data_IF_816243783254
#
_entry.id   IF_816243783254
#
_cell.length_a   1.000
_cell.length_b   1.000
_cell.length_c   1.000
_cell.angle_alpha   90.00
_cell.angle_beta   90.00
_cell.angle_gamma   90.00
#
_symmetry.space_group_name_H-M   'P 1'
#
loop_
_entity.id
_entity.type
_entity.pdbx_description
1 polymer ?
#
# COMPACT_ATOMS: atom_id res chain seq x y z
N UNK A 1 22.58 38.05 -1.36
CA UNK A 1 22.74 37.29 -2.91
C UNK A 1 23.23 35.41 -2.78
N UNK A 2 21.76 35.01 -2.28
CA UNK A 2 21.98 33.07 -2.08
C UNK A 2 22.14 32.59 -3.68
N UNK A 3 23.22 32.15 -3.77
CA UNK A 3 23.88 31.54 -4.75
C UNK A 3 23.04 29.74 -4.64
N UNK A 4 22.18 29.54 -5.48
CA UNK A 4 21.31 28.15 -5.37
C UNK A 4 22.28 27.85 -6.45
N UNK A 5 23.02 26.65 -5.57
CA UNK A 5 23.48 25.62 -6.31
C UNK A 5 22.73 24.48 -7.05
N UNK A 6 22.19 24.48 -8.01
CA UNK A 6 21.66 24.00 -9.06
C UNK A 6 22.19 22.35 -8.49
N UNK A 7 22.32 21.45 -7.95
CA UNK A 7 22.35 20.14 -7.89
C UNK A 7 22.55 19.42 -9.65
N UNK A 8 23.58 19.64 -10.31
CA UNK A 8 23.32 18.69 -11.84
C UNK A 8 23.12 16.89 -11.02
N UNK A 9 22.08 16.72 -11.24
CA UNK A 9 21.34 15.49 -11.04
C UNK A 9 21.99 14.62 -11.97
N UNK A 10 23.56 14.26 -11.58
CA UNK A 10 24.29 13.34 -12.90
C UNK A 10 22.59 12.21 -13.34
N UNK A 11 22.55 11.98 -14.58
CA UNK A 11 21.93 11.57 -15.23
C UNK A 11 21.85 9.93 -15.23
N UNK A 12 23.08 9.17 -14.87
CA UNK A 12 23.78 8.06 -14.77
C UNK A 12 23.12 7.35 -13.26
N UNK A 13 21.83 7.05 -13.05
CA UNK A 13 21.33 5.88 -12.49
C UNK A 13 21.04 5.63 -11.44
N UNK A 14 19.74 5.52 -10.30
CA UNK A 14 19.71 4.22 -9.92
C UNK A 14 18.52 3.76 -10.08
N UNK A 15 17.03 4.27 -10.73
CA UNK A 15 15.46 3.91 -10.97
C UNK A 15 15.14 3.74 -12.44
N UNK A 16 15.80 2.81 -13.35
CA UNK A 16 15.25 2.51 -14.38
C UNK A 16 13.80 1.66 -13.61
N UNK A 17 13.13 1.74 -14.50
CA UNK A 17 11.76 1.11 -14.36
C UNK A 17 10.29 1.46 -13.76
N UNK A 18 10.16 2.78 -13.42
CA UNK A 18 8.33 2.23 -12.74
C UNK A 18 7.41 2.45 -13.88
N UNK A 19 6.54 1.38 -13.57
CA UNK A 19 5.49 0.78 -13.95
C UNK A 19 4.36 1.50 -13.53
N UNK A 20 3.35 1.43 -13.87
CA UNK A 20 1.70 1.78 -13.62
C UNK A 20 0.81 1.17 -14.33
N UNK A 21 -0.02 0.40 -14.02
CA UNK A 21 -1.29 0.39 -14.83
C UNK A 21 -2.80 0.67 -13.73
N UNK A 22 -3.45 1.57 -14.15
CA UNK A 22 -4.61 2.81 -13.87
C UNK A 22 -5.35 2.52 -14.50
N UNK A 23 -6.36 1.75 -13.59
CA UNK A 23 -7.99 1.31 -14.11
C UNK A 23 -8.95 1.94 -13.45
N UNK A 24 -9.95 2.20 -13.93
CA UNK A 24 -11.09 2.96 -13.63
C UNK A 24 -12.44 2.40 -14.24
N UNK A 25 -12.97 2.00 -13.98
CA UNK A 25 -15.06 1.49 -13.97
C UNK A 25 -15.87 2.36 -12.93
N UNK A 26 -16.84 3.40 -13.87
CA UNK A 26 -18.02 3.97 -13.51
C UNK A 26 -19.17 3.69 -14.34
N UNK A 27 -19.28 3.56 -15.51
CA UNK A 27 -19.94 3.21 -16.14
C UNK A 27 -20.09 1.72 -16.73
N UNK A 28 -21.10 1.30 -15.93
CA UNK A 28 -21.29 -0.01 -16.72
C UNK A 28 -22.52 -0.35 -17.30
N UNK A 29 -22.61 -0.93 -18.23
CA UNK A 29 -24.32 -1.21 -19.25
C UNK A 29 -25.17 -2.38 -18.10
N UNK A 30 -24.50 -3.38 -17.45
CA UNK A 30 -25.29 -4.18 -16.84
C UNK A 30 -25.02 -4.64 -15.19
N UNK A 31 -24.56 -4.10 -14.89
CA UNK A 31 -24.02 -3.54 -13.33
C UNK A 31 -24.39 -2.11 -12.65
N UNK A 32 -24.62 -1.82 -11.47
CA UNK A 32 -25.11 -0.48 -10.86
C UNK A 32 -24.20 0.45 -11.19
N UNK A 33 -24.20 1.70 -11.72
CA UNK A 33 -23.50 2.65 -12.08
C UNK A 33 -22.44 3.12 -11.10
N UNK A 34 -21.08 3.23 -10.72
CA UNK A 34 -20.99 4.61 -9.91
C UNK A 34 -20.74 6.14 -9.98
N UNK A 35 -20.59 6.67 -9.04
CA UNK A 35 -20.35 7.91 -8.93
C UNK A 35 -19.03 8.78 -10.42
N UNK A 36 -19.36 9.76 -10.69
CA UNK A 36 -18.10 10.07 -11.62
C UNK A 36 -16.52 10.19 -10.60
N UNK A 37 -16.71 10.32 -9.51
CA UNK A 37 -15.74 10.22 -8.95
C UNK A 37 -14.43 9.20 -8.88
N UNK A 38 -14.82 7.86 -8.99
CA UNK A 38 -14.43 6.38 -9.25
C UNK A 38 -13.29 6.91 -10.56
N UNK A 39 -13.49 7.51 -11.90
CA UNK A 39 -13.05 8.37 -13.07
C UNK A 39 -12.30 9.02 -12.95
N UNK A 40 -12.79 10.34 -11.59
CA UNK A 40 -11.05 11.25 -11.35
C UNK A 40 -10.16 10.40 -10.17
N UNK A 41 -10.44 9.34 -9.90
CA UNK A 41 -9.08 8.66 -9.08
C UNK A 41 -8.67 7.68 -9.58
N UNK A 42 -8.78 7.37 -10.85
CA UNK A 42 -7.55 6.67 -11.84
C UNK A 42 -7.05 8.34 -12.29
N UNK A 43 -7.65 9.22 -13.06
CA UNK A 43 -7.17 10.51 -13.34
C UNK A 43 -6.44 10.97 -12.60
N UNK A 44 -6.69 11.19 -11.71
CA UNK A 44 -5.89 12.32 -10.86
C UNK A 44 -4.79 11.06 -9.79
N UNK A 45 -4.93 9.63 -10.26
CA UNK A 45 -3.51 8.83 -9.78
C UNK A 45 -2.65 8.73 -10.95
N UNK A 46 -2.89 9.29 -11.97
CA UNK A 46 -2.13 9.07 -13.18
C UNK A 46 -1.60 10.65 -13.44
N UNK A 47 -2.27 11.62 -13.10
CA UNK A 47 -1.87 13.02 -13.12
C UNK A 47 -0.30 13.29 -11.99
N UNK A 48 -0.96 12.70 -11.07
CA UNK A 48 0.40 12.63 -10.21
C UNK A 48 1.61 11.60 -9.91
N UNK A 49 1.48 10.51 -10.41
CA UNK A 49 2.44 9.76 -10.69
C UNK A 49 3.08 10.31 -11.82
N UNK A 50 2.87 11.07 -12.89
CA UNK A 50 3.58 11.07 -13.94
C UNK A 50 4.10 13.10 -13.86
N UNK A 51 3.61 13.68 -12.39
CA UNK A 51 3.88 14.96 -12.38
C UNK A 51 5.67 14.47 -12.22
N UNK A 52 6.12 15.35 -12.56
CA UNK A 52 7.55 15.64 -12.29
C UNK A 52 8.14 16.45 -10.83
N UNK A 53 6.84 17.37 -10.78
CA UNK A 53 6.98 17.86 -9.08
C UNK A 53 6.03 17.05 -7.68
N UNK A 54 5.87 15.23 -8.10
CA UNK A 54 5.33 14.84 -7.36
C UNK A 54 5.91 13.30 -7.25
N UNK A 55 5.46 12.65 -8.05
CA UNK A 55 6.15 10.76 -8.71
C UNK A 55 7.40 10.70 -9.39
N UNK A 56 7.16 11.59 -10.86
CA UNK A 56 8.02 11.83 -11.73
C UNK A 56 8.28 10.01 -12.36
N UNK A 57 7.06 9.63 -12.38
CA UNK A 57 7.40 8.55 -13.45
C UNK A 57 6.88 8.65 -14.92
N UNK A 58 7.84 7.72 -15.64
CA UNK A 58 7.92 8.44 -17.01
C UNK A 58 6.33 8.32 -17.55
N UNK A 59 5.73 8.90 -18.30
CA UNK A 59 4.60 8.98 -19.59
C UNK A 59 4.77 7.39 -19.92
N UNK A 60 5.59 6.89 -20.49
CA UNK A 60 5.39 5.98 -21.28
C UNK A 60 5.12 4.72 -20.43
N UNK A 61 5.33 4.87 -19.45
CA UNK A 61 5.51 3.31 -18.41
C UNK A 61 4.20 3.82 -17.66
N UNK A 62 3.08 4.55 -17.31
CA UNK A 62 1.98 4.01 -16.82
C UNK A 62 0.73 4.71 -18.10
N UNK A 63 0.03 3.38 -17.74
CA UNK A 63 -1.16 2.93 -18.85
C UNK A 63 -2.63 3.40 -17.91
N UNK A 64 -3.50 3.93 -18.59
CA UNK A 64 -4.99 4.23 -17.92
C UNK A 64 -5.73 3.85 -18.78
N UNK A 65 -6.55 2.61 -18.05
CA UNK A 65 -8.45 1.86 -18.89
C UNK A 65 -9.31 2.90 -17.62
N UNK A 66 -9.88 3.32 -18.70
CA UNK A 66 -11.53 3.93 -18.31
C UNK A 66 -12.59 3.61 -19.06
N UNK A 67 -13.65 3.04 -18.20
CA UNK A 67 -14.81 2.47 -19.01
C UNK A 67 -14.61 1.89 -19.95
N UNK A 68 -15.13 2.09 -21.30
CA UNK A 68 -15.24 1.14 -22.53
C UNK A 68 -13.45 1.23 -22.94
N UNK A 69 -12.63 1.70 -22.28
CA UNK A 69 -11.18 1.02 -22.49
C UNK A 69 -10.87 -0.15 -21.58
N UNK A 70 -11.51 -0.14 -20.42
CA UNK A 70 -11.38 -1.02 -19.21
C UNK A 70 -11.73 -2.19 -19.23
N UNK A 71 -11.68 -2.98 -20.45
CA UNK A 71 -12.71 -4.53 -20.86
C UNK A 71 -11.72 -4.84 -19.99
N UNK A 72 -12.21 -6.97 -19.57
CA UNK A 72 -11.52 -7.72 -19.32
C UNK A 72 -10.48 -7.97 -20.14
N UNK A 73 -10.75 -8.03 -21.83
CA UNK A 73 -9.50 -7.95 -22.56
C UNK A 73 -8.17 -7.17 -22.43
N UNK A 74 -8.69 -5.87 -22.42
CA UNK A 74 -7.67 -4.83 -22.50
C UNK A 74 -6.77 -4.81 -21.24
N UNK A 75 -7.71 -5.50 -19.62
CA UNK A 75 -7.04 -5.72 -18.86
C UNK A 75 -5.66 -6.80 -18.98
N UNK A 76 -6.52 -7.63 -19.02
CA UNK A 76 -5.07 -9.05 -19.68
C UNK A 76 -4.14 -8.42 -20.30
N UNK A 77 -4.48 -7.86 -21.51
CA UNK A 77 -3.00 -7.51 -22.38
C UNK A 77 -2.65 -6.39 -21.57
N UNK A 78 -2.40 -5.53 -20.36
CA UNK A 78 -1.40 -4.78 -20.10
C UNK A 78 -1.30 -5.58 -18.78
N UNK A 79 -1.76 -6.41 -18.27
CA UNK A 79 -1.23 -7.64 -17.18
C UNK A 79 -0.17 -8.04 -18.21
N UNK A 80 -0.20 -8.37 -19.22
CA UNK A 80 0.85 -9.90 -20.05
C UNK A 80 2.24 -8.33 -20.56
N UNK A 81 1.83 -7.14 -20.73
CA UNK A 81 2.80 -6.11 -21.37
C UNK A 81 3.40 -6.02 -19.97
N UNK A 82 2.87 -5.63 -18.77
CA UNK A 82 3.72 -5.77 -17.81
C UNK A 82 4.78 -6.52 -17.06
N UNK A 83 4.27 -7.83 -17.62
CA UNK A 83 5.22 -9.29 -17.41
C UNK A 83 6.29 -8.80 -18.26
N UNK A 84 5.83 -8.53 -19.72
CA UNK A 84 6.83 -8.73 -20.50
C UNK A 84 8.05 -7.62 -20.19
N UNK A 85 7.64 -6.46 -19.90
CA UNK A 85 8.31 -5.51 -20.32
C UNK A 85 9.43 -5.01 -18.68
N UNK A 86 8.70 -5.41 -17.60
CA UNK A 86 9.19 -5.04 -16.26
C UNK A 86 10.44 -6.02 -15.76
N UNK A 87 11.66 -5.61 -15.25
CA UNK A 87 12.70 -6.13 -14.88
C UNK A 87 12.57 -6.07 -13.25
N UNK A 88 13.74 -7.09 -13.06
CA UNK A 88 13.57 -7.71 -11.53
C UNK A 88 13.82 -6.16 -10.46
N UNK A 89 14.52 -5.26 -11.08
CA UNK A 89 14.61 -4.08 -10.21
C UNK A 89 13.88 -3.20 -10.07
N UNK A 90 12.56 -3.53 -10.73
CA UNK A 90 11.81 -2.07 -11.42
C UNK A 90 10.43 -2.20 -10.02
N UNK A 91 9.84 -1.30 -10.10
CA UNK A 91 8.68 -1.03 -9.40
C UNK A 91 7.34 -0.91 -10.34
N UNK A 92 6.49 -1.92 -9.81
CA UNK A 92 5.28 -1.94 -10.38
C UNK A 92 4.18 -1.25 -9.76
N UNK A 93 3.03 -0.78 -9.98
CA UNK A 93 2.05 0.08 -9.24
C UNK A 93 1.04 -0.84 -9.81
N UNK A 94 -0.41 -1.29 -9.65
CA UNK A 94 -1.51 -1.65 -10.18
C UNK A 94 -2.76 -0.95 -9.30
N UNK A 95 -3.44 0.20 -9.51
CA UNK A 95 -4.21 0.24 -9.48
C UNK A 95 -6.14 0.36 -10.22
N UNK A 96 -7.09 -0.32 -9.19
CA UNK A 96 -8.05 -0.29 -9.42
C UNK A 96 -9.19 0.05 -8.85
N UNK A 97 -10.19 1.15 -9.35
CA UNK A 97 -11.16 1.74 -8.83
C UNK A 97 -12.42 1.24 -9.65
N UNK A 98 -13.45 0.75 -8.52
CA UNK A 98 -14.62 0.18 -9.88
C UNK A 98 -15.39 -0.55 -8.78
N UNK A 99 -16.57 -1.41 -9.19
CA UNK A 99 -16.86 -2.73 -8.26
C UNK A 99 -15.55 -4.25 -8.31
N UNK A 100 -15.65 -4.42 -7.16
CA UNK A 100 -15.46 -6.09 -6.61
C UNK A 100 -16.74 -6.69 -6.57
N UNK A 101 -16.79 -8.22 -7.43
CA UNK A 101 -17.63 -9.28 -6.99
C UNK A 101 -17.17 -10.61 -6.33
N UNK A 102 -17.86 -11.24 -5.98
CA UNK A 102 -17.42 -12.69 -5.45
C UNK A 102 -18.86 -13.59 -6.18
N UNK A 103 -17.19 -14.79 -6.47
CA UNK A 103 -18.68 -15.86 -6.90
C UNK A 103 -18.16 -16.83 -6.18
N UNK A 104 -19.43 -17.44 -5.46
CA UNK A 104 -18.17 -18.21 -3.87
C UNK A 104 -17.24 -18.08 -2.83
N UNK A 105 -16.33 -18.03 -3.42
CA UNK A 105 -15.02 -17.91 -2.32
C UNK A 105 -14.18 -17.10 -2.94
N UNK A 106 -14.49 -16.95 -4.30
CA UNK A 106 -13.60 -16.40 -5.25
C UNK A 106 -14.02 -15.00 -5.13
N UNK A 107 -13.06 -13.99 -5.11
CA UNK A 107 -13.20 -12.15 -5.38
C UNK A 107 -12.81 -12.01 -6.91
N UNK A 108 -13.34 -10.96 -7.46
CA UNK A 108 -13.00 -10.85 -8.39
C UNK A 108 -13.56 -8.91 -8.61
N UNK A 109 -12.15 -8.62 -9.70
CA UNK A 109 -12.76 -7.09 -10.32
C UNK A 109 -13.28 -7.24 -11.52
N UNK A 110 -14.27 -5.73 -11.77
CA UNK A 110 -15.64 -6.24 -12.62
C UNK A 110 -15.35 -5.05 -13.53
N UNK A 111 -14.65 -5.61 -14.80
CA UNK A 111 -14.37 -4.94 -16.10
C UNK A 111 -15.49 -4.02 -16.70
N UNK A 112 -15.37 -3.01 -17.55
CA UNK A 112 -16.90 -2.45 -17.89
C UNK A 112 -18.16 -3.48 -18.67
N UNK A 113 -17.14 -4.41 -19.42
CA UNK A 113 -17.67 -5.04 -20.51
C UNK A 113 -18.15 -6.85 -19.61
N UNK A 114 -18.48 -6.34 -18.04
CA UNK A 114 -19.30 -7.86 -17.32
C UNK A 114 -20.34 -7.58 -17.71
N UNK A 115 -20.79 -9.16 -18.17
CA UNK A 115 -22.34 -9.68 -18.30
C UNK A 115 -22.67 -10.69 -17.10
N UNK A 116 -23.88 -9.83 -16.69
CA UNK A 116 -24.15 -10.52 -15.39
C UNK A 116 -24.62 -11.94 -15.43
N UNK A 117 -25.25 -12.49 -16.63
CA UNK A 117 -25.37 -13.90 -16.93
C UNK A 117 -23.82 -14.48 -17.03
N UNK A 118 -23.19 -14.01 -17.44
CA UNK A 118 -21.39 -14.64 -17.50
C UNK A 118 -20.64 -14.07 -16.69
N UNK A 119 -20.88 -13.78 -15.28
CA UNK A 119 -19.98 -13.33 -14.44
C UNK A 119 -18.16 -13.82 -14.40
N UNK A 120 -18.31 -15.16 -14.05
CA UNK A 120 -17.00 -16.32 -14.06
C UNK A 120 -16.03 -15.95 -15.36
N UNK A 121 -16.99 -15.27 -16.39
CA UNK A 121 -16.24 -15.13 -17.84
C UNK A 121 -15.70 -13.70 -17.94
N UNK A 122 -16.72 -13.28 -18.01
CA UNK A 122 -16.37 -11.63 -18.08
C UNK A 122 -16.18 -10.70 -17.02
N UNK A 123 -15.93 -11.12 -15.74
CA UNK A 123 -15.11 -10.59 -14.39
C UNK A 123 -13.23 -10.96 -14.35
N UNK A 124 -12.74 -10.47 -14.32
CA UNK A 124 -10.89 -10.77 -13.67
C UNK A 124 -11.27 -11.50 -12.21
N UNK A 125 -11.23 -12.83 -12.52
CA UNK A 125 -11.12 -13.58 -11.30
C UNK A 125 -9.97 -13.56 -10.41
N UNK A 126 -9.67 -13.43 -9.22
CA UNK A 126 -8.33 -13.50 -8.27
C UNK A 126 -7.59 -14.18 -8.21
N UNK A 127 -7.95 -15.93 -8.97
CA UNK A 127 -6.64 -16.60 -9.05
C UNK A 127 -5.77 -16.58 -10.20
N UNK A 128 -6.78 -16.07 -11.50
CA UNK A 128 -6.55 -15.57 -12.55
C UNK A 128 -6.11 -14.26 -12.74
N UNK A 129 -5.69 -13.21 -11.88
CA UNK A 129 -5.40 -12.13 -11.56
C UNK A 129 -4.20 -12.15 -10.75
N UNK A 130 -4.13 -13.48 -9.70
CA UNK A 130 -2.82 -13.76 -8.67
C UNK A 130 -1.98 -14.19 -9.89
N UNK A 131 -2.25 -15.19 -10.51
CA UNK A 131 -1.37 -15.97 -11.51
C UNK A 131 -1.27 -14.63 -12.60
N UNK A 132 -1.58 -13.75 -13.18
CA UNK A 132 -0.97 -12.53 -13.83
C UNK A 132 -0.24 -11.82 -13.34
N UNK A 133 -0.04 -11.36 -12.29
CA UNK A 133 0.77 -10.50 -11.32
C UNK A 133 1.98 -11.89 -10.73
N UNK A 134 1.59 -12.99 -10.43
CA UNK A 134 3.01 -14.23 -10.36
C UNK A 134 3.84 -14.22 -11.60
N UNK A 135 4.11 -13.28 -12.76
CA UNK A 135 3.81 -13.18 -14.18
C UNK A 135 4.68 -12.06 -14.60
N UNK A 136 4.62 -10.74 -13.42
CA UNK A 136 5.28 -9.89 -13.43
C UNK A 136 7.01 -9.92 -12.64
N UNK A 137 7.79 -9.63 -13.22
CA UNK A 137 9.36 -9.95 -13.04
C UNK A 137 9.62 -9.06 -11.49
N UNK A 138 9.16 -8.04 -11.98
CA UNK A 138 9.20 -6.59 -10.84
C UNK A 138 9.27 -7.48 -8.97
N UNK A 139 10.50 -7.47 -8.62
CA UNK A 139 10.16 -7.56 -7.23
C UNK A 139 9.92 -6.85 -6.21
N UNK A 140 9.43 -5.51 -7.01
CA UNK A 140 8.59 -4.70 -5.96
C UNK A 140 7.11 -4.28 -6.17
N UNK A 141 5.94 -4.69 -6.35
CA UNK A 141 4.71 -4.77 -6.57
C UNK A 141 4.02 -4.34 -5.68
N UNK A 142 3.21 -3.28 -5.54
CA UNK A 142 2.03 -3.14 -5.25
C UNK A 142 1.05 -2.88 -6.07
N UNK A 143 0.28 -3.51 -5.03
CA UNK A 143 -1.57 -3.57 -5.93
C UNK A 143 -2.49 -2.47 -4.38
N UNK A 144 -3.05 -1.60 -5.76
CA UNK A 144 -4.15 -0.93 -4.81
C UNK A 144 -5.66 -0.99 -5.20
N UNK A 145 -6.59 -1.78 -4.66
CA UNK A 145 -8.35 -1.87 -4.81
C UNK A 145 -8.67 -0.60 -3.85
N UNK A 146 -9.30 0.01 -4.88
CA UNK A 146 -10.36 1.09 -4.24
C UNK A 146 -11.86 0.54 -4.76
N UNK A 147 -12.15 -0.25 -4.28
CA UNK A 147 -13.54 -1.06 -5.12
C UNK A 147 -14.68 -1.03 -3.92
N UNK A 148 -15.61 -0.49 -3.90
CA UNK A 148 -16.65 -0.81 -3.12
C UNK A 148 -17.73 -1.93 -3.55
N UNK A 149 -18.22 -2.19 -1.89
CA UNK A 149 -18.64 -3.72 -1.19
C UNK A 149 -19.71 -3.59 -1.67
N UNK A 150 -20.43 -2.71 -0.56
CA UNK A 150 -22.56 -3.06 0.11
C UNK A 150 -23.16 -2.46 -0.31
N UNK A 151 -22.99 -0.87 -1.41
CA UNK A 151 -23.93 -0.28 -1.95
C UNK A 151 -24.57 -0.98 -3.63
N UNK A 152 -23.52 -1.87 -4.43
CA UNK A 152 -24.28 -2.40 -5.24
C UNK A 152 -24.77 -4.02 -5.03
N UNK A 153 -24.73 -4.36 -3.61
CA UNK A 153 -25.18 -6.03 -3.18
C UNK A 153 -26.84 -5.96 -2.76
N UNK A 154 -27.46 -4.87 -3.01
CA UNK A 154 -28.86 -4.29 -2.93
C UNK A 154 -29.14 -4.61 -4.07
N UNK A 155 -28.45 -4.08 -5.24
CA UNK A 155 -28.67 -4.02 -6.56
C UNK A 155 -28.78 -5.08 -7.44
N UNK A 156 -27.73 -5.81 -7.11
CA UNK A 156 -27.26 -7.13 -8.06
C UNK A 156 -28.11 -8.38 -7.49
N UNK A 157 -28.73 -8.30 -6.35
CA UNK A 157 -29.92 -9.61 -5.83
C UNK A 157 -31.14 -8.76 -7.00
N UNK A 158 -31.44 -7.51 -6.88
CA UNK A 158 -32.32 -7.42 -8.14
C UNK A 158 -32.46 -7.70 -9.44
N UNK A 159 -31.45 -7.98 -9.79
CA UNK A 159 -31.15 -8.26 -11.35
C UNK A 159 -31.17 -10.20 -11.30
N UNK A 160 -31.07 -10.58 -10.00
CA UNK A 160 -31.31 -12.22 -10.18
C UNK A 160 -30.06 -12.99 -10.80
N UNK A 161 -28.75 -12.16 -10.14
CA UNK A 161 -27.49 -12.80 -10.20
C UNK A 161 -27.19 -13.20 -8.33
N UNK A 162 -26.53 -14.20 -8.64
CA UNK A 162 -26.01 -14.75 -7.39
C UNK A 162 -24.82 -14.55 -7.43
N UNK A 163 -24.83 -12.55 -7.02
CA UNK A 163 -23.29 -12.53 -7.39
C UNK A 163 -23.13 -11.61 -6.01
N UNK A 164 -22.57 -12.36 -5.06
CA UNK A 164 -21.75 -11.30 -3.74
C UNK A 164 -21.04 -10.38 -4.40
N UNK A 165 -20.82 -9.64 -3.38
CA UNK A 165 -19.70 -7.85 -3.69
C UNK A 165 -18.73 -8.02 -2.99
N UNK A 166 -17.55 -7.61 -3.41
CA UNK A 166 -16.29 -7.01 -2.43
C UNK A 166 -15.31 -8.02 -2.37
N UNK A 167 -14.04 -7.78 -1.95
CA UNK A 167 -13.31 -8.86 -1.99
C UNK A 167 -13.58 -9.48 -0.29
N UNK A 168 -13.07 -11.18 -0.13
CA UNK A 168 -12.70 -11.52 0.66
C UNK A 168 -11.24 -11.24 1.51
N UNK A 169 -11.16 -12.01 2.94
CA UNK A 169 -9.94 -11.56 3.33
C UNK A 169 -9.08 -12.52 2.57
N UNK A 170 -9.82 -14.20 2.12
CA UNK A 170 -8.22 -15.36 1.55
C UNK A 170 -8.20 -14.83 0.16
N UNK A 171 -8.97 -13.84 -0.27
CA UNK A 171 -8.55 -13.66 -1.98
C UNK A 171 -7.36 -12.47 -2.05
N UNK A 172 -7.70 -11.58 -0.91
CA UNK A 172 -6.85 -10.72 -0.52
C UNK A 172 -5.30 -11.08 -0.27
N UNK A 173 -5.39 -12.53 0.80
CA UNK A 173 -4.52 -13.05 1.14
C UNK A 173 -3.09 -13.62 -0.45
N UNK A 174 -4.22 -14.06 -1.19
CA UNK A 174 -3.67 -15.08 -2.10
C UNK A 174 -3.31 -13.69 -3.54
N UNK A 175 -4.06 -12.51 -3.60
CA UNK A 175 -3.28 -11.51 -4.26
C UNK A 175 -2.24 -10.98 -3.26
N UNK A 176 -1.52 -11.02 -2.39
CA UNK A 176 -0.33 -10.21 -1.65
C UNK A 176 0.40 -11.82 -1.70
N UNK A 177 0.28 -13.10 -2.05
CA UNK A 177 1.61 -13.62 -2.33
C UNK A 177 2.69 -13.57 -3.54
N UNK A 178 3.68 -13.88 -2.84
CA UNK A 178 4.62 -13.77 -3.65
C UNK A 178 5.76 -12.82 -3.02
N UNK A 179 6.74 -12.80 -3.43
CA UNK A 179 8.22 -12.09 -2.80
C UNK A 179 7.87 -10.70 -3.47
N UNK A 180 8.13 -9.74 -2.48
CA UNK A 180 8.15 -8.45 -2.80
C UNK A 180 6.78 -7.58 -3.45
N UNK A 181 5.77 -8.51 -2.52
CA UNK A 181 4.50 -8.60 -3.39
C UNK A 181 3.56 -7.64 -2.07
N UNK A 182 2.97 -6.09 -2.19
CA UNK A 182 1.90 -5.56 -1.44
C UNK A 182 0.22 -5.82 -2.15
N UNK A 183 -0.38 -6.35 -1.20
CA UNK A 183 -2.11 -5.36 -1.49
C UNK A 183 -2.39 -4.62 -0.38
N UNK A 184 -3.01 -3.55 -1.19
CA UNK A 184 -3.42 -2.44 -0.16
C UNK A 184 -4.99 -2.52 -0.88
N UNK A 185 -6.24 -2.39 0.21
CA UNK A 185 -7.32 -2.13 -0.24
C UNK A 185 -8.14 -0.91 0.64
N UNK A 186 -8.70 -0.16 0.08
CA UNK A 186 -9.43 0.87 0.69
C UNK A 186 -10.08 0.34 1.99
N UNK A 187 -11.35 -0.79 1.74
CA UNK A 187 -11.82 -1.10 3.16
C UNK A 187 -11.25 -2.76 3.31
N UNK A 188 -12.14 -2.94 4.81
CA UNK A 188 -12.27 -4.50 4.91
C UNK A 188 -13.59 -5.01 4.50
N UNK A 189 -13.42 -6.37 4.18
CA UNK A 189 -14.15 -6.80 3.44
C UNK A 189 -15.62 -6.98 4.02
N UNK A 190 -16.02 -6.79 5.04
CA UNK A 190 -17.34 -5.97 5.89
C UNK A 190 -17.52 -4.86 5.64
N UNK A 191 -16.65 -3.72 4.75
CA UNK A 191 -16.69 -2.45 5.40
C UNK A 191 -17.30 -2.25 3.47
N UNK A 192 -17.62 -0.66 3.95
CA UNK A 192 -17.81 0.29 2.62
C UNK A 192 -16.62 0.56 2.21
N UNK A 193 -16.37 1.13 0.65
CA UNK A 193 -15.57 2.07 0.21
C UNK A 193 -16.52 3.33 0.07
N UNK A 194 -16.36 4.34 0.28
CA UNK A 194 -17.01 5.65 0.42
C UNK A 194 -16.39 7.06 -0.45
N UNK A 195 -17.18 6.62 -1.66
CA UNK A 195 -17.30 8.56 -2.19
C UNK A 195 -18.13 9.16 -1.76
N UNK A 196 -17.68 10.20 -1.19
CA UNK A 196 -18.39 11.41 -0.22
C UNK A 196 -19.53 12.62 -1.32
N UNK A 197 -20.49 12.54 -1.16
CA UNK A 197 -21.42 13.58 -2.44
C UNK A 197 -20.86 15.09 -2.26
N UNK A 198 -20.33 15.58 -3.61
CA UNK A 198 -19.56 16.31 -3.81
C UNK A 198 -18.04 16.83 -3.84
N UNK A 199 -17.37 15.30 -3.19
CA UNK A 199 -15.53 15.10 -3.31
C UNK A 199 -15.42 14.91 -4.55
N UNK A 200 -14.40 15.01 -5.47
CA UNK A 200 -13.61 14.91 -6.23
C UNK A 200 -13.35 13.53 -6.33
N UNK A 201 -12.52 12.90 -5.80
CA UNK A 201 -12.34 11.51 -5.00
C UNK A 201 -12.99 10.72 -4.77
N UNK A 202 -12.77 9.38 -4.43
CA UNK A 202 -12.92 8.61 -3.24
C UNK A 202 -12.36 9.02 -2.12
N UNK A 203 -12.70 8.54 -0.68
CA UNK A 203 -12.04 8.83 0.60
C UNK A 203 -10.95 8.41 0.46
N UNK A 204 -10.66 6.91 0.02
CA UNK A 204 -9.29 6.37 0.37
C UNK A 204 -8.38 7.06 -1.17
N UNK A 205 -8.93 7.49 -2.34
CA UNK A 205 -8.07 8.02 -3.09
C UNK A 205 -7.51 9.39 -3.05
N UNK A 206 -8.55 9.58 -2.95
CA UNK A 206 -7.84 11.38 -1.79
C UNK A 206 -6.98 11.68 -0.77
N UNK A 207 -6.90 10.26 0.45
CA UNK A 207 -5.72 10.35 1.58
C UNK A 207 -4.53 9.95 0.30
N UNK A 208 -4.67 9.22 -0.83
CA UNK A 208 -3.72 8.26 -1.35
C UNK A 208 -3.20 9.40 -2.13
N UNK A 209 -4.06 10.33 -2.85
CA UNK A 209 -2.91 11.24 -3.44
C UNK A 209 -2.48 12.44 -2.31
N UNK A 210 -3.03 12.82 -1.97
CA UNK A 210 -2.17 13.19 -0.21
C UNK A 210 -0.75 12.91 0.21
N UNK A 211 -1.25 11.38 0.02
CA UNK A 211 0.31 11.02 0.66
C UNK A 211 1.68 10.79 -0.74
N UNK A 212 1.04 10.92 -1.81
CA UNK A 212 1.84 10.72 -3.21
C UNK A 212 2.36 11.97 -3.11
N UNK A 213 1.62 13.69 -3.04
CA UNK A 213 1.92 14.64 -3.10
C UNK A 213 2.54 15.26 -1.80
N UNK A 214 3.49 14.39 -1.04
CA UNK A 214 4.13 14.72 -0.34
C UNK A 214 3.31 15.22 1.26
N UNK A 215 2.52 14.37 1.19
CA UNK A 215 1.45 14.59 2.90
C UNK A 215 2.26 13.51 3.85
N UNK A 216 2.67 12.13 2.72
CA UNK A 216 3.25 11.08 3.65
C UNK A 216 4.70 11.70 4.53
N UNK A 217 5.18 11.21 5.60
CA UNK A 217 6.16 11.35 6.61
C UNK A 217 7.04 10.49 6.25
N UNK A 218 8.05 11.18 5.14
CA UNK A 218 8.98 9.91 4.28
C UNK A 218 10.37 10.21 5.36
N UNK A 219 11.43 9.83 4.48
CA UNK A 219 12.81 9.72 5.65
C UNK A 219 13.50 10.44 5.21
N UNK A 220 13.09 11.32 3.92
CA UNK A 220 13.89 12.84 3.38
C UNK A 220 15.06 12.28 2.69
N UNK A 221 14.97 11.30 2.02
CA UNK A 221 15.83 10.70 0.79
C UNK A 221 15.21 10.95 -0.65
N UNK A 222 14.09 11.70 -0.39
CA UNK A 222 13.57 11.85 -1.66
C UNK A 222 12.59 11.04 -2.41
N UNK A 223 12.31 9.77 -1.44
CA UNK A 223 11.48 8.54 -1.82
C UNK A 223 10.14 8.35 -0.88
N UNK A 224 8.72 7.77 -1.38
CA UNK A 224 7.72 7.62 -0.73
C UNK A 224 7.66 6.07 -1.16
N UNK A 225 7.67 5.06 0.04
CA UNK A 225 7.60 3.93 -0.02
C UNK A 225 6.56 3.57 0.37
N UNK A 226 5.91 2.12 0.38
CA UNK A 226 4.46 1.70 0.66
C UNK A 226 4.28 1.45 1.91
N UNK A 227 5.14 1.67 3.40
CA UNK A 227 4.38 1.79 4.24
C UNK A 227 4.11 3.17 4.45
N UNK A 228 4.67 4.22 4.32
CA UNK A 228 4.33 5.85 4.25
C UNK A 228 3.60 6.05 3.65
N UNK A 229 2.90 5.81 2.55
CA UNK A 229 1.56 5.50 2.18
C UNK A 229 0.80 5.17 2.72
N UNK A 230 0.61 3.73 3.19
CA UNK A 230 -0.38 2.70 3.98
C UNK A 230 -0.59 3.53 5.26
N UNK A 231 0.04 4.36 5.78
CA UNK A 231 0.64 4.68 7.08
C UNK A 231 -0.18 6.00 6.83
N UNK A 232 0.16 6.75 6.05
CA UNK A 232 -0.73 8.20 5.81
C UNK A 232 -2.42 8.05 5.77
N UNK A 233 -2.74 7.26 4.82
CA UNK A 233 -4.05 6.57 3.85
C UNK A 233 -4.81 6.42 4.89
N UNK A 234 -4.00 5.03 5.99
CA UNK A 234 -5.36 4.37 6.84
C UNK A 234 -5.53 5.23 8.71
N UNK A 235 -4.49 6.23 8.53
CA UNK A 235 -4.94 7.36 9.78
C UNK A 235 -5.58 8.17 9.08
N UNK A 236 -5.92 8.92 7.74
CA UNK A 236 -7.02 9.81 7.75
C UNK A 236 -8.03 9.37 7.27
N UNK A 237 -8.15 8.30 6.48
CA UNK A 237 -9.34 7.14 6.47
C UNK A 237 -10.23 7.18 7.80
N UNK A 238 -9.63 6.76 8.46
CA UNK A 238 -10.02 6.22 9.87
C UNK A 238 -10.08 7.38 10.75
N UNK A 239 -9.29 8.51 10.36
CA UNK A 239 -10.53 9.44 11.32
C UNK A 239 -11.56 10.07 10.73
N UNK A 240 -11.61 10.07 9.29
CA UNK A 240 -12.68 10.71 8.38
C UNK A 240 -14.11 10.01 8.28
N UNK A 241 -13.39 8.30 8.69
CA UNK A 241 -14.77 7.19 8.73
C UNK A 241 -14.63 6.69 9.38
N UNK A 242 -14.55 6.91 11.44
CA UNK A 242 -14.15 6.21 12.19
C UNK A 242 -15.50 5.08 12.04
N UNK A 243 -15.00 3.81 12.52
CA UNK A 243 -15.65 2.27 12.58
C UNK A 243 -16.01 2.55 11.17
N UNK A 244 -16.49 2.87 10.20
CA UNK A 244 -16.92 2.28 8.86
C UNK A 244 -16.05 2.39 7.61
N UNK A 245 -14.90 3.09 7.32
CA UNK A 245 -13.93 2.41 6.64
C UNK A 245 -12.58 2.45 7.09
N UNK A 246 -11.64 1.07 6.80
CA UNK A 246 -10.70 0.81 7.19
C UNK A 246 -9.62 -0.15 6.25
N UNK A 247 -8.41 0.69 5.60
CA UNK A 247 -7.83 0.50 4.93
C UNK A 247 -6.81 -0.40 5.25
N UNK A 248 -7.04 -1.82 4.24
CA UNK A 248 -6.57 -3.22 5.09
C UNK A 248 -4.72 -3.00 4.31
N UNK A 249 -3.74 -4.02 4.91
CA UNK A 249 -2.55 -4.18 3.99
C UNK A 249 -1.84 -5.58 4.08
N UNK A 250 -1.86 -5.97 3.19
CA UNK A 250 -1.49 -7.54 2.78
C UNK A 250 -0.16 -7.70 2.05
N UNK A 251 0.42 -8.14 2.67
CA UNK A 251 1.96 -9.18 2.07
C UNK A 251 2.07 -10.45 2.91
N UNK A 252 2.78 -11.14 2.17
CA UNK A 252 3.13 -12.72 2.21
C UNK A 252 4.92 -12.73 2.70
N UNK A 253 5.73 -12.49 2.16
CA UNK A 253 6.77 -12.16 2.21
C UNK A 253 7.14 -10.66 1.48
N UNK A 254 7.34 -9.98 2.47
CA UNK A 254 8.28 -8.71 2.37
C UNK A 254 9.54 -8.43 3.54
N UNK A 255 10.57 -8.44 2.52
CA UNK A 255 11.91 -8.53 3.30
C UNK A 255 11.78 -6.67 3.37
N UNK A 256 11.37 -6.33 2.39
CA UNK A 256 11.84 -4.56 2.15
C UNK A 256 10.82 -3.39 2.14
N UNK A 257 10.32 -2.69 2.97
CA UNK A 257 9.87 -1.14 2.64
C UNK A 257 9.93 -0.39 1.72
N UNK A 258 10.01 -0.85 0.13
CA UNK A 258 10.56 -0.69 -1.12
C UNK A 258 9.63 0.67 -1.46
N UNK A 259 10.31 1.62 -2.49
CA UNK A 259 10.14 3.09 -3.05
C UNK A 259 8.87 2.16 -4.07
N UNK A 260 7.82 3.44 -3.79
CA UNK A 260 6.88 3.37 -4.88
C UNK A 260 6.71 4.66 -5.61
N UNK A 261 7.53 5.88 -5.23
CA UNK A 261 7.44 7.28 -6.14
C UNK A 261 8.57 7.55 -5.68
N UNK A 262 8.82 8.65 -5.94
CA UNK A 262 9.47 10.01 -6.04
C UNK A 262 8.81 10.92 -4.85
N UNK A 263 9.45 11.28 -3.66
CA UNK A 263 8.80 12.56 -3.28
C UNK A 263 8.93 13.78 -3.96
N UNK A 264 8.26 14.93 -4.35
CA UNK A 264 8.21 16.05 -4.34
C UNK A 264 9.43 16.53 -5.83
N UNK A 265 9.37 15.38 -6.68
CA UNK A 265 10.06 14.65 -7.97
C UNK A 265 11.89 14.67 -7.25
N UNK A 266 11.84 14.06 -6.59
CA UNK A 266 12.99 13.61 -6.24
C UNK A 266 13.95 15.01 -5.35
N UNK A 267 13.66 15.63 -5.09
CA UNK A 267 14.27 16.98 -4.57
C UNK A 267 14.46 16.51 -3.24
N UNK A 268 15.80 15.81 -2.65
CA UNK A 268 16.39 15.94 -1.38
C UNK A 268 16.26 17.36 -0.74
N UNK A 269 15.42 16.82 0.30
CA UNK A 269 15.36 18.24 1.44
C UNK A 269 17.51 17.96 2.45
N UNK A 270 18.17 18.88 1.51
CA UNK A 270 19.61 19.27 2.44
C UNK A 270 19.01 20.31 3.11
N UNK A 271 18.19 20.11 4.17
CA UNK A 271 17.80 21.18 5.39
C UNK A 271 18.19 20.49 6.96
N UNK A 272 18.74 21.45 7.50
CA UNK A 272 19.69 21.35 8.55
C UNK A 272 18.67 20.84 9.94
N UNK A 273 18.14 19.29 10.30
CA UNK A 273 17.95 18.89 11.16
C UNK A 273 18.72 17.61 11.57
N UNK A 274 19.59 17.53 11.87
CA UNK A 274 20.41 16.19 12.40
C UNK A 274 19.69 15.73 13.41
N UNK A 275 19.38 16.19 14.60
CA UNK A 275 18.27 15.22 15.57
C UNK A 275 16.69 14.30 14.87
N UNK A 276 16.30 15.35 14.16
CA UNK A 276 15.25 14.40 13.71
C UNK A 276 15.45 13.30 12.49
N UNK A 277 16.39 13.73 11.84
CA UNK A 277 17.09 12.56 10.89
C UNK A 277 17.52 11.47 11.22
N UNK A 278 18.39 12.01 12.63
CA UNK A 278 18.34 10.46 13.12
C UNK A 278 17.95 9.94 14.19
N UNK A 279 16.98 10.44 14.75
CA UNK A 279 16.24 9.53 15.58
C UNK A 279 15.01 8.53 14.44
N UNK A 280 15.30 9.06 13.08
CA UNK A 280 14.16 8.50 12.02
C UNK A 280 15.22 7.14 11.54
N UNK A 281 16.68 7.06 12.13
CA UNK A 281 17.62 6.13 11.74
C UNK A 281 17.75 5.37 12.69
N UNK A 282 17.71 5.75 14.05
CA UNK A 282 17.88 4.78 15.01
C UNK A 282 16.29 3.83 14.78
N UNK A 283 15.17 4.14 15.02
CA UNK A 283 13.91 3.69 14.76
C UNK A 283 14.06 2.09 13.43
N UNK A 284 14.76 2.68 12.69
CA UNK A 284 14.71 1.76 11.14
C UNK A 284 15.91 0.88 11.80
N UNK A 285 17.15 0.98 12.12
CA UNK A 285 18.04 0.17 12.52
C UNK A 285 17.36 -0.73 14.16
N UNK A 286 16.45 -0.19 14.49
CA UNK A 286 15.93 -0.99 15.65
C UNK A 286 14.78 -1.74 14.84
N UNK A 287 13.84 -1.55 14.06
CA UNK A 287 12.99 -2.29 13.77
C UNK A 287 13.96 -3.38 12.79
N UNK A 288 15.06 -3.47 12.02
CA UNK A 288 15.46 -4.08 11.17
C UNK A 288 16.51 -5.49 12.48
N UNK A 289 17.17 -4.74 13.55
CA UNK A 289 17.99 -5.59 14.82
C UNK A 289 16.51 -6.60 15.11
N UNK A 290 15.54 -5.93 15.29
CA UNK A 290 14.60 -6.61 15.98
C UNK A 290 14.26 -7.60 15.36
N UNK A 291 13.55 -7.59 14.23
CA UNK A 291 12.96 -8.47 13.21
C UNK A 291 14.19 -9.63 12.82
N UNK A 292 14.88 -9.36 13.26
CA UNK A 292 15.84 -10.11 13.09
C UNK A 292 16.55 -11.82 14.01
N UNK A 293 16.69 -10.37 15.73
CA UNK A 293 16.42 -11.41 16.29
C UNK A 293 15.53 -11.90 17.18
N UNK A 294 13.93 -11.39 16.86
CA UNK A 294 12.82 -11.92 17.32
C UNK A 294 12.14 -12.05 15.85
N UNK A 295 12.35 -13.26 15.39
CA UNK A 295 11.84 -13.52 13.99
C UNK A 295 10.53 -13.71 13.88
N UNK A 296 9.79 -14.16 15.01
CA UNK A 296 7.96 -13.88 15.06
C UNK A 296 7.50 -13.10 15.67
N UNK A 297 7.94 -11.78 15.89
CA UNK A 297 7.61 -10.37 16.30
C UNK A 297 7.50 -9.58 17.85
N UNK A 298 6.86 -9.15 18.42
CA UNK A 298 7.10 -8.20 19.42
C UNK A 298 7.10 -9.20 20.68
N UNK A 299 6.19 -10.57 20.49
CA UNK A 299 5.62 -11.46 21.39
C UNK A 299 6.94 -12.59 21.76
N UNK A 300 7.58 -12.42 20.67
CA UNK A 300 8.60 -13.65 20.80
C UNK A 300 9.88 -13.27 21.71
N UNK A 301 10.51 -14.45 22.71
CA UNK A 301 10.40 -14.51 24.22
C UNK A 301 9.98 -13.00 24.88
N UNK A 302 8.79 -12.77 24.99
CA UNK A 302 8.40 -12.26 25.59
C UNK A 302 8.95 -10.69 25.65
N UNK A 303 9.59 -10.73 24.88
CA UNK A 303 10.73 -9.36 24.45
C UNK A 303 9.76 -7.93 24.93
N UNK A 304 8.87 -7.48 24.03
CA UNK A 304 7.65 -6.34 24.52
C UNK A 304 7.57 -6.29 25.75
N UNK A 305 6.54 -7.65 26.57
CA UNK A 305 6.34 -7.63 27.74
C UNK A 305 7.40 -7.72 28.66
N UNK A 306 8.45 -8.01 28.51
CA UNK A 306 9.99 -7.48 29.54
C UNK A 306 10.40 -6.37 29.24
N UNK A 307 9.83 -5.78 28.44
CA UNK A 307 10.49 -4.35 27.75
C UNK A 307 9.37 -2.87 28.72
N UNK A 308 8.33 -3.52 29.27
CA UNK A 308 7.34 -2.49 29.97
C UNK A 308 5.94 -2.41 29.13
N UNK A 309 5.91 -3.68 28.37
CA UNK A 309 4.96 -3.32 26.94
C UNK A 309 3.74 -4.31 27.68
N UNK A 310 2.47 -4.07 26.80
CA UNK A 310 1.17 -4.94 26.79
C UNK A 310 0.71 -5.28 25.53
N UNK A 311 0.79 -6.57 25.23
CA UNK A 311 1.12 -7.01 24.21
C UNK A 311 -0.31 -6.94 23.55
N UNK A 312 -1.51 -6.71 24.00
CA UNK A 312 -3.09 -6.42 24.27
C UNK A 312 -3.30 -5.56 23.38
N UNK A 313 -2.15 -4.47 23.38
CA UNK A 313 -2.08 -2.84 22.59
C UNK A 313 -1.43 -3.43 21.58
N UNK A 314 -0.97 -4.36 20.91
CA UNK A 314 -0.41 -4.59 19.70
C UNK A 314 -1.24 -5.35 18.57
N UNK A 315 -1.24 -4.87 17.27
CA UNK A 315 -1.91 -5.37 16.37
C UNK A 315 -0.94 -6.41 15.52
N UNK A 316 -0.75 -7.59 16.18
CA UNK A 316 -0.50 -8.50 15.98
C UNK A 316 -1.04 -9.53 14.86
N UNK A 317 -0.61 -9.77 13.85
CA UNK A 317 -1.05 -10.21 12.24
C UNK A 317 -0.55 -10.01 11.50
N UNK A 318 -0.14 -10.80 11.04
CA UNK A 318 1.18 -11.53 9.30
C UNK A 318 2.60 -11.93 9.77
N UNK A 319 3.73 -11.46 9.06
CA UNK A 319 5.17 -12.06 9.54
C UNK A 319 5.33 -11.15 10.93
N UNK A 320 6.22 -11.42 11.68
CA UNK A 320 7.11 -10.95 12.59
C UNK A 320 7.82 -9.83 12.58
N UNK A 321 8.07 -9.27 11.23
CA UNK A 321 8.80 -8.32 10.89
C UNK A 321 7.82 -6.81 10.47
N UNK A 322 6.58 -7.68 9.75
CA UNK A 322 4.92 -6.78 10.03
C UNK A 322 4.66 -6.35 11.26
N UNK A 323 5.03 -7.81 12.20
CA UNK A 323 4.39 -7.02 13.23
C UNK A 323 5.53 -6.01 14.10
N UNK A 324 6.70 -6.51 14.30
CA UNK A 324 8.00 -5.44 15.00
C UNK A 324 7.32 -4.12 14.25
N UNK A 325 7.02 -3.68 12.79
CA UNK A 325 6.97 -2.41 12.34
C UNK A 325 5.98 -1.47 12.59
N UNK A 326 4.47 -2.74 12.98
CA UNK A 326 3.35 -1.98 14.00
C UNK A 326 3.54 -1.67 14.82
N UNK A 327 3.86 -2.31 15.91
CA UNK A 327 4.78 -2.28 17.30
C UNK A 327 5.38 -1.15 17.61
N UNK A 328 6.48 -1.26 17.09
CA UNK A 328 7.72 0.25 17.08
C UNK A 328 6.80 1.76 16.59
N UNK A 329 5.64 1.64 15.73
CA UNK A 329 5.05 2.60 14.95
C UNK A 329 4.29 2.90 16.06
N UNK A 330 3.50 1.84 16.75
CA UNK A 330 2.44 2.38 18.24
C UNK A 330 3.13 2.69 19.15
N UNK A 331 4.97 1.96 19.81
CA UNK A 331 5.50 3.01 20.41
C UNK A 331 6.25 4.39 20.35
N UNK A 332 6.02 4.77 18.84
CA UNK A 332 6.93 5.89 18.83
C UNK A 332 5.47 6.69 18.63
N UNK A 333 4.00 6.62 19.19
CA UNK A 333 2.79 7.47 19.42
C UNK A 333 2.99 7.28 20.80
N UNK A 334 3.95 6.93 21.57
CA UNK A 334 3.36 7.03 22.76
C UNK A 334 2.79 5.34 23.21
N UNK A 335 2.31 4.90 22.59
CA UNK A 335 1.33 3.51 23.08
C UNK A 335 2.16 2.14 23.22
N UNK A 336 1.82 1.36 23.07
CA UNK A 336 2.24 -0.19 23.56
C UNK A 336 2.23 -0.41 24.96
N UNK A 337 2.09 0.03 25.86
CA UNK A 337 2.16 -0.03 27.39
C UNK A 337 2.39 1.40 28.39
N UNK A 338 2.10 1.04 29.23
CA UNK A 338 2.55 2.43 30.33
C UNK A 338 4.12 2.37 30.31
N UNK A 339 5.09 1.73 30.58
CA UNK A 339 6.89 1.65 30.66
C UNK A 339 7.48 1.59 29.50
N UNK A 340 7.05 1.05 28.86
CA UNK A 340 7.45 0.60 27.38
C UNK A 340 8.27 2.04 26.94
N UNK A 341 8.92 2.08 26.51
CA UNK A 341 10.42 3.41 25.49
C UNK A 341 11.19 2.87 24.77
N UNK A 342 11.48 2.93 24.01
CA UNK A 342 12.75 2.62 23.06
C UNK A 342 14.03 1.92 24.18
N UNK A 343 14.21 2.74 25.30
CA UNK A 343 15.57 2.25 25.54
C UNK A 343 15.26 0.96 26.85
N UNK A 344 13.87 0.56 26.95
CA UNK A 344 13.95 -0.40 28.08
C UNK A 344 13.53 -1.48 26.87
N UNK A 345 13.20 -1.34 25.41
CA UNK A 345 12.97 -2.64 24.59
C UNK A 345 14.44 -2.77 24.22
N UNK A 346 15.52 -2.02 24.09
CA UNK A 346 16.80 -2.18 23.72
C UNK A 346 17.19 -2.85 25.35
N UNK A 347 17.11 -2.45 26.19
CA UNK A 347 17.88 -3.19 27.43
C UNK A 347 17.54 -4.43 27.56
N UNK A 348 16.30 -5.01 27.29
CA UNK A 348 15.57 -6.38 27.55
C UNK A 348 16.16 -6.79 26.14
N UNK A 349 16.43 -6.34 24.68
CA UNK A 349 17.13 -7.28 23.74
C UNK A 349 18.37 -7.33 24.33
N UNK A 350 19.70 -6.53 24.53
CA UNK A 350 20.74 -6.45 25.25
C UNK A 350 21.17 -7.54 26.26
N UNK A 351 19.65 -8.19 26.99
CA UNK A 351 19.60 -9.16 28.13
C UNK A 351 20.06 -10.48 27.55
N UNK A 352 19.06 -10.63 26.33
CA UNK A 352 19.75 -11.55 25.50
C UNK A 352 20.26 -12.04 24.72
N UNK A 353 21.04 -11.06 24.27
CA UNK A 353 21.95 -10.47 23.23
C UNK A 353 23.34 -9.76 23.17
N UNK A 354 23.83 -9.67 25.03
CA UNK A 354 25.14 -8.83 25.52
C UNK A 354 25.51 -9.07 24.48
N UNK A 355 26.20 -9.80 23.76
CA UNK A 355 27.08 -9.01 22.79
C UNK A 355 26.82 -8.57 21.48
N UNK A 356 25.63 -7.81 21.08
CA UNK A 356 24.94 -7.29 19.53
C UNK A 356 26.08 -6.07 19.83
N UNK A 357 26.52 -5.75 19.03
CA UNK A 357 27.33 -4.49 18.72
C UNK A 357 26.13 -3.22 18.35
N UNK A 358 25.39 -3.38 17.33
CA UNK A 358 24.57 -2.55 16.83
C UNK A 358 23.42 -2.27 18.11
N UNK A 359 23.02 -2.98 18.58
CA UNK A 359 22.04 -2.71 20.25
C UNK A 359 22.59 -1.45 20.90
N UNK A 360 24.13 -2.07 21.19
CA UNK A 360 25.09 -1.26 22.00
C UNK A 360 25.51 0.03 21.67
N UNK A 361 25.57 0.28 20.87
CA UNK A 361 25.56 1.12 19.88
C UNK A 361 24.02 2.37 20.00
N UNK A 362 23.18 1.58 19.64
CA UNK A 362 21.70 2.53 19.71
C UNK A 362 21.35 2.57 21.58
N UNK A 363 21.80 1.71 22.08
CA UNK A 363 21.81 1.57 23.70
C UNK A 363 22.44 3.11 24.00
N UNK A 364 23.71 3.58 23.91
CA UNK A 364 24.82 4.91 24.22
C UNK A 364 24.38 6.21 23.31
N UNK A 365 23.51 5.87 22.24
CA UNK A 365 23.62 6.78 21.65
C UNK A 365 22.25 7.43 21.50
N UNK A 366 20.84 7.02 22.38
CA UNK A 366 20.08 7.55 22.67
C UNK A 366 19.47 8.61 24.17
#
# INVERSE_FOLDING_TARGET
MNTREVIEVDEKTPFAGWHALVVAVANYAQVPVLPRSILNDAQDVVSTLTSAAHCGYAQQNVKLLLDTQATLDAIRQELDALAARAQPSDTVLIFFSGHGARLGDESALVPVDCDTHRVAQTTLLEQEFSTALARIKAERLVVLIDACHAGAAASFKSIGATLDLGFNEKSLNQLAQGTGRVMIASSRATEYSYALGGARNSLFTEHLLGALRGGARTQGDGLIRVFEVFNYVSERVRHAMPGQQHPIFKASDLEDNFPIALELGGVKRLDATSAVADSGKVWRQLEEILSDLYPAGPQDQELWLRAGGDISRLRLGGSGRATWFAALRTLRQGGGGAEINQNSLIDSALQDFPHHQELKNLANGS
#
